data_IF_859779434693
#
_entry.id   IF_859779434693
#
_cell.length_a   1.000
_cell.length_b   1.000
_cell.length_c   1.000
_cell.angle_alpha   90.00
_cell.angle_beta   90.00
_cell.angle_gamma   90.00
#
_symmetry.space_group_name_H-M   'P 1'
#
loop_
_entity.id
_entity.type
_entity.pdbx_description
1 polymer ?
#
# COMPACT_ATOMS: atom_id res chain seq x y z
N UNK A 1 16.80 -25.57 13.35
CA UNK A 1 16.67 -24.60 11.95
C UNK A 1 15.41 -24.34 11.07
N UNK A 2 13.88 -23.95 12.11
CA UNK A 2 12.87 -23.99 11.04
C UNK A 2 12.34 -22.51 11.38
N UNK A 3 12.68 -21.89 12.52
CA UNK A 3 12.31 -20.68 13.07
C UNK A 3 13.19 -19.21 12.25
N UNK A 4 14.07 -19.58 11.83
CA UNK A 4 15.07 -18.85 11.20
C UNK A 4 14.73 -18.04 9.79
N UNK A 5 14.20 -19.33 8.96
CA UNK A 5 13.66 -19.55 7.59
C UNK A 5 12.44 -18.95 7.53
N UNK A 6 11.85 -19.44 8.48
CA UNK A 6 9.91 -18.51 8.87
C UNK A 6 10.31 -17.49 8.89
N UNK A 7 11.23 -16.61 9.61
CA UNK A 7 11.33 -15.01 10.08
C UNK A 7 11.93 -14.56 9.18
N UNK A 8 12.40 -14.67 7.58
CA UNK A 8 13.23 -14.32 6.98
C UNK A 8 12.45 -14.21 5.61
N UNK A 9 11.58 -15.30 4.89
CA UNK A 9 10.34 -15.35 4.43
C UNK A 9 9.15 -14.44 4.64
N UNK A 10 8.80 -13.86 5.58
CA UNK A 10 8.12 -13.26 6.52
C UNK A 10 8.24 -11.62 6.01
N UNK A 11 9.87 -11.40 6.22
CA UNK A 11 10.66 -10.24 5.84
C UNK A 11 11.04 -9.96 4.57
N UNK A 12 11.46 -10.94 3.32
CA UNK A 12 11.48 -10.49 2.53
C UNK A 12 9.74 -10.46 1.77
N UNK A 13 8.64 -10.89 2.10
CA UNK A 13 6.90 -10.87 1.57
C UNK A 13 7.21 -9.27 2.00
N UNK A 14 7.49 -8.56 3.09
CA UNK A 14 7.14 -7.38 3.45
C UNK A 14 7.93 -6.50 2.42
N UNK A 15 9.10 -6.82 1.90
CA UNK A 15 9.91 -6.01 1.57
C UNK A 15 9.28 -5.94 0.19
N UNK A 16 9.00 -6.94 -0.34
CA UNK A 16 8.32 -7.74 -1.69
C UNK A 16 7.27 -6.38 -1.74
N UNK A 17 5.91 -6.97 -0.80
CA UNK A 17 4.41 -6.06 -0.68
C UNK A 17 4.92 -4.78 -1.14
N UNK A 18 5.87 -3.94 0.04
CA UNK A 18 6.33 -2.56 0.26
C UNK A 18 6.30 -2.20 -0.82
N UNK A 19 7.29 -3.04 -1.61
CA UNK A 19 8.01 -2.68 -3.25
C UNK A 19 6.38 -2.08 -3.98
N UNK A 20 5.87 -3.22 -4.27
CA UNK A 20 4.85 -3.21 -5.08
C UNK A 20 3.91 -2.14 -4.68
N UNK A 21 3.68 -1.48 -2.90
CA UNK A 21 3.14 -0.18 -3.24
C UNK A 21 4.07 0.95 -3.64
N UNK A 22 5.09 0.98 -3.32
CA UNK A 22 6.11 2.09 -3.37
C UNK A 22 6.01 2.17 -5.36
N UNK A 23 6.39 1.18 -5.84
CA UNK A 23 6.49 1.25 -7.23
C UNK A 23 5.23 1.57 -8.08
N UNK A 24 4.29 0.78 -7.37
CA UNK A 24 3.09 1.66 -7.77
C UNK A 24 2.66 3.55 -7.90
N UNK A 25 2.86 3.72 -6.84
CA UNK A 25 2.86 5.16 -6.30
C UNK A 25 3.72 5.81 -7.14
N UNK A 26 4.83 5.47 -7.14
CA UNK A 26 6.02 6.25 -8.17
C UNK A 26 5.38 6.20 -9.16
N UNK A 27 4.61 5.13 -10.07
CA UNK A 27 4.36 5.09 -11.32
C UNK A 27 3.12 6.11 -11.53
N UNK A 28 2.50 6.46 -10.67
CA UNK A 28 1.53 7.25 -10.53
C UNK A 28 2.28 8.46 -10.70
N UNK A 29 3.25 8.88 -10.28
CA UNK A 29 3.38 10.62 -9.95
C UNK A 29 4.43 10.82 -11.04
N UNK A 30 4.93 9.73 -11.66
CA UNK A 30 6.46 9.88 -12.54
C UNK A 30 5.74 9.19 -13.92
N UNK A 31 5.02 8.55 -14.10
CA UNK A 31 4.93 8.07 -15.70
C UNK A 31 3.10 8.51 -15.70
N UNK A 32 2.81 8.81 -14.98
CA UNK A 32 1.05 9.57 -14.44
C UNK A 32 0.71 10.45 -16.41
N UNK A 33 -0.51 10.43 -16.07
CA UNK A 33 -1.58 11.37 -17.40
C UNK A 33 -0.70 12.83 -17.53
N UNK A 34 -0.28 12.99 -16.65
CA UNK A 34 0.38 14.77 -16.65
C UNK A 34 -1.01 15.30 -16.95
N UNK A 35 -2.00 15.66 -16.75
CA UNK A 35 -2.74 16.53 -17.15
C UNK A 35 -3.37 17.66 -16.36
N UNK A 36 -3.10 18.88 -17.27
CA UNK A 36 -3.33 20.30 -16.59
C UNK A 36 -4.90 20.41 -16.55
N UNK A 37 -4.92 21.80 -15.52
CA UNK A 37 -5.71 22.34 -15.14
C UNK A 37 -5.92 23.83 -15.43
N UNK A 38 -6.74 24.05 -16.41
CA UNK A 38 -7.24 25.32 -17.00
C UNK A 38 -6.87 25.92 -17.95
N UNK A 39 -7.53 26.99 -18.78
CA UNK A 39 -6.60 27.28 -20.15
C UNK A 39 -5.99 28.22 -20.12
N UNK A 40 -4.87 28.77 -20.77
CA UNK A 40 -3.81 29.96 -20.85
C UNK A 40 -3.04 29.75 -19.96
N UNK A 41 -2.32 31.38 -20.19
CA UNK A 41 -0.83 31.33 -19.49
C UNK A 41 -0.94 30.96 -17.54
N UNK A 42 -2.16 30.72 -17.44
CA UNK A 42 -2.13 30.38 -15.44
C UNK A 42 -2.69 28.65 -15.75
N UNK A 43 -2.51 28.17 -16.49
CA UNK A 43 -2.70 26.36 -16.93
C UNK A 43 -1.87 25.87 -15.38
N UNK A 44 -2.24 25.19 -14.42
CA UNK A 44 -1.87 24.47 -13.56
C UNK A 44 -1.54 22.83 -14.04
N UNK A 45 -0.36 22.85 -14.52
CA UNK A 45 0.28 21.32 -14.89
C UNK A 45 0.26 20.54 -13.85
N UNK A 46 -0.08 19.04 -13.98
CA UNK A 46 -0.23 18.20 -13.40
C UNK A 46 -1.21 18.03 -11.59
N UNK A 47 -2.09 18.74 -12.48
CA UNK A 47 -3.91 18.85 -11.92
C UNK A 47 -4.01 17.48 -11.24
N UNK A 48 -3.99 16.76 -11.70
CA UNK A 48 -3.85 15.27 -11.73
C UNK A 48 -3.43 14.72 -10.13
N UNK A 49 -1.85 15.25 -10.36
CA UNK A 49 -1.05 14.94 -9.18
C UNK A 49 -1.24 15.56 -7.82
N UNK A 50 -1.42 16.61 -8.40
CA UNK A 50 -1.69 17.44 -6.80
C UNK A 50 -3.12 17.29 -6.19
N UNK A 51 -3.92 16.92 -7.06
CA UNK A 51 -5.05 16.44 -6.65
C UNK A 51 -5.12 14.85 -5.80
N UNK A 52 -4.63 13.81 -6.84
CA UNK A 52 -4.42 12.63 -5.90
C UNK A 52 -3.38 13.01 -4.58
N UNK A 53 -2.35 13.58 -4.60
CA UNK A 53 -1.71 13.83 -3.81
C UNK A 53 -2.64 14.52 -2.18
N UNK A 54 -3.62 15.15 -2.62
CA UNK A 54 -4.77 16.09 -1.81
C UNK A 54 -5.30 15.55 -1.03
N UNK A 55 -5.95 14.33 -1.77
CA UNK A 55 -6.91 12.92 -1.85
C UNK A 55 -5.87 11.76 -0.60
N UNK A 56 -4.92 11.39 -1.20
CA UNK A 56 -3.70 10.93 -0.17
C UNK A 56 -3.80 11.35 1.54
N UNK A 57 -3.36 12.55 1.74
CA UNK A 57 -3.95 14.01 2.50
C UNK A 57 -4.74 13.72 3.40
N UNK A 58 -6.30 13.46 2.47
CA UNK A 58 -7.02 13.56 3.32
C UNK A 58 -7.19 12.31 3.63
N UNK A 59 -7.21 11.09 3.27
CA UNK A 59 -7.04 9.61 4.08
C UNK A 59 -6.19 9.36 5.17
N UNK A 60 -5.13 10.32 5.45
CA UNK A 60 -4.47 10.47 6.40
C UNK A 60 -5.60 11.41 7.92
N UNK A 61 -5.96 12.45 6.90
CA UNK A 61 -7.06 13.43 8.18
C UNK A 61 -7.93 12.48 8.44
N UNK A 62 -8.59 12.01 7.27
CA UNK A 62 -9.74 11.04 7.98
C UNK A 62 -9.53 10.06 9.02
N UNK A 63 -8.07 9.85 9.37
CA UNK A 63 -7.66 8.31 9.69
C UNK A 63 -7.48 9.07 11.19
N UNK A 64 -6.88 10.40 11.68
CA UNK A 64 -6.35 11.32 12.35
C UNK A 64 -7.63 11.72 13.08
N UNK A 65 -9.03 11.67 12.59
CA UNK A 65 -9.81 12.05 13.16
C UNK A 65 -11.22 11.05 13.24
N UNK A 66 -11.35 9.91 12.69
CA UNK A 66 -11.56 8.07 12.56
C UNK A 66 -11.26 7.77 14.51
N UNK A 67 -12.28 7.59 14.74
CA UNK A 67 -12.43 6.42 15.91
C UNK A 67 -11.41 5.28 15.59
N UNK A 68 -10.95 4.61 16.95
CA UNK A 68 -10.35 3.64 17.01
C UNK A 68 -11.08 2.47 16.40
N UNK A 69 -12.62 2.26 16.35
CA UNK A 69 -13.28 1.25 15.57
C UNK A 69 -13.52 1.47 14.48
N UNK A 70 -13.37 2.44 13.91
CA UNK A 70 -13.30 3.34 12.46
C UNK A 70 -12.34 2.90 11.56
N UNK A 71 -11.23 3.33 12.21
CA UNK A 71 -9.56 2.95 12.02
C UNK A 71 -9.77 1.45 11.95
N UNK A 72 -10.27 0.82 12.73
CA UNK A 72 -9.99 -1.14 12.29
C UNK A 72 -10.58 -1.05 11.28
N UNK A 73 -11.99 -0.61 11.13
CA UNK A 73 -13.13 -1.01 9.86
C UNK A 73 -12.21 -0.73 8.81
N UNK A 74 -11.64 0.68 8.55
CA UNK A 74 -11.22 0.99 7.34
C UNK A 74 -9.35 0.51 7.27
N UNK A 75 -9.48 -0.72 7.98
CA UNK A 75 -8.20 -1.05 7.63
C UNK A 75 -8.84 -2.55 7.83
N UNK A 76 -9.49 -2.78 7.76
CA UNK A 76 -10.12 -4.26 8.00
C UNK A 76 -9.48 -5.26 6.50
N UNK A 77 -9.37 -6.39 6.49
CA UNK A 77 -8.50 -7.09 5.80
C UNK A 77 -9.25 -7.12 4.11
N UNK A 78 -10.75 -7.23 4.16
CA UNK A 78 -11.48 -7.38 2.57
C UNK A 78 -10.99 -5.94 2.10
N UNK A 79 -11.27 -4.63 2.71
CA UNK A 79 -10.92 -3.45 2.47
C UNK A 79 -9.66 -3.18 1.53
N UNK A 80 -8.34 -3.82 1.79
CA UNK A 80 -7.26 -3.79 1.34
C UNK A 80 -7.11 -4.19 -0.36
N UNK A 81 -8.24 -5.11 -0.45
CA UNK A 81 -8.37 -5.38 -1.72
C UNK A 81 -9.16 -4.90 -2.50
N UNK A 82 -10.54 -4.45 -2.36
CA UNK A 82 -11.17 -2.73 -2.28
C UNK A 82 -10.58 -2.33 -3.16
N UNK A 83 -9.12 -1.74 -2.20
CA UNK A 83 -8.29 -0.21 -2.31
C UNK A 83 -7.40 -1.06 -3.29
N UNK A 84 -6.95 -2.34 -3.39
CA UNK A 84 -6.16 -2.63 -4.32
C UNK A 84 -7.12 -2.65 -5.67
N UNK A 85 -8.01 -2.75 -6.04
CA UNK A 85 -9.22 -3.00 -6.99
C UNK A 85 -8.94 -1.28 -7.60
N UNK A 86 -9.71 -0.67 -7.01
CA UNK A 86 -9.94 0.77 -6.99
C UNK A 86 -8.82 1.51 -7.43
N UNK A 87 -6.95 1.23 -7.41
CA UNK A 87 -6.23 1.65 -7.15
C UNK A 87 -5.55 1.39 -8.88
N UNK A 88 -6.13 0.39 -9.18
CA UNK A 88 -5.91 -0.83 -10.99
C UNK A 88 -6.87 0.16 -11.28
N UNK A 89 -8.15 0.57 -11.22
CA UNK A 89 -9.17 0.66 -11.96
C UNK A 89 -8.89 2.10 -12.55
N UNK A 90 -8.84 2.73 -11.18
CA UNK A 90 -8.28 4.22 -11.29
C UNK A 90 -7.11 5.07 -11.80
N UNK A 91 -6.17 3.67 -12.07
CA UNK A 91 -4.91 4.51 -12.54
C UNK A 91 -5.13 3.62 -13.98
N UNK A 92 -5.90 3.22 -14.31
CA UNK A 92 -6.33 3.08 -16.06
C UNK A 92 -7.58 3.75 -16.74
N UNK A 93 -8.29 3.94 -15.96
CA UNK A 93 -9.38 4.86 -16.25
C UNK A 93 -8.81 6.39 -17.30
N UNK A 94 -7.60 7.25 -16.75
CA UNK A 94 -7.32 8.12 -17.08
C UNK A 94 -6.56 7.69 -18.25
N UNK A 95 -6.22 6.85 -18.33
CA UNK A 95 -5.50 5.93 -19.77
C UNK A 95 -6.07 5.98 -21.13
N UNK A 96 -7.59 5.95 -20.85
CA UNK A 96 -8.24 5.66 -21.46
C UNK A 96 -9.31 6.49 -22.04
N UNK A 97 -9.70 7.38 -21.53
CA UNK A 97 -10.41 8.72 -21.22
C UNK A 97 -9.64 9.68 -21.50
N UNK A 98 -9.97 10.27 -23.01
CA UNK A 98 -8.92 11.58 -23.70
C UNK A 98 -9.09 12.45 -23.18
N UNK A 99 -10.38 13.27 -23.01
CA UNK A 99 -10.16 14.89 -22.17
C UNK A 99 -11.62 14.91 -21.45
N UNK A 100 -11.36 14.33 -19.73
CA UNK A 100 -12.18 14.19 -19.13
C UNK A 100 -12.57 15.62 -18.73
N UNK A 101 -14.05 15.98 -18.29
CA UNK A 101 -14.63 17.57 -17.46
C UNK A 101 -13.47 17.32 -16.40
N UNK A 102 -13.48 18.64 -15.58
CA UNK A 102 -13.09 19.03 -14.26
C UNK A 102 -13.35 17.94 -13.08
N UNK A 103 -14.81 17.75 -13.51
CA UNK A 103 -15.24 17.15 -12.46
C UNK A 103 -14.85 15.68 -12.52
N UNK A 104 -14.53 15.30 -13.26
CA UNK A 104 -14.15 13.84 -13.65
C UNK A 104 -12.50 13.62 -12.85
N UNK A 105 -11.87 14.63 -13.58
CA UNK A 105 -10.07 14.85 -12.76
C UNK A 105 -10.28 14.67 -11.03
N UNK A 106 -11.48 15.59 -10.71
CA UNK A 106 -11.43 15.74 -9.31
C UNK A 106 -11.82 14.02 -9.13
N UNK A 107 -13.16 13.32 -9.69
CA UNK A 107 -13.09 11.97 -9.03
C UNK A 107 -12.06 10.93 -9.31
N UNK A 108 -11.37 10.76 -10.41
CA UNK A 108 -10.22 10.52 -10.37
C UNK A 108 -9.20 10.24 -9.63
N UNK A 109 -8.93 11.60 -9.26
CA UNK A 109 -8.03 11.74 -8.28
C UNK A 109 -8.31 11.15 -6.81
N UNK A 110 -10.02 11.50 -6.44
CA UNK A 110 -10.23 10.30 -5.42
C UNK A 110 -10.20 9.38 -5.47
N UNK A 111 -10.44 8.85 -6.78
CA UNK A 111 -10.08 7.21 -6.59
C UNK A 111 -8.92 6.56 -6.48
N UNK A 112 -7.98 7.42 -7.15
CA UNK A 112 -6.81 6.69 -6.99
C UNK A 112 -6.08 7.23 -5.51
N UNK A 113 -6.14 8.56 -5.09
CA UNK A 113 -5.26 8.98 -4.30
C UNK A 113 -5.77 8.41 -2.25
N UNK A 114 -7.55 8.98 -2.23
CA UNK A 114 -7.81 8.11 -1.14
C UNK A 114 -7.59 6.96 -1.07
N UNK A 115 -7.49 5.27 -1.67
CA UNK A 115 -7.31 4.07 -1.44
C UNK A 115 -5.86 3.87 -1.45
N UNK A 116 -5.20 4.91 -2.42
CA UNK A 116 -3.74 4.89 -2.08
C UNK A 116 -2.82 5.54 -0.86
N UNK A 117 -3.42 6.24 -0.14
CA UNK A 117 -3.23 6.96 1.35
C UNK A 117 -3.67 6.11 2.08
N UNK A 118 -5.12 5.15 2.20
CA UNK A 118 -5.50 4.26 3.06
C UNK A 118 -4.11 2.55 2.79
N UNK A 119 -3.90 2.61 1.81
CA UNK A 119 -3.09 1.60 1.68
C UNK A 119 -1.77 2.00 2.31
N UNK A 120 -1.54 2.97 2.28
CA UNK A 120 0.15 3.37 3.24
C UNK A 120 -0.26 3.37 4.14
N UNK A 121 -1.49 3.48 4.91
CA UNK A 121 -1.26 4.12 5.88
C UNK A 121 -1.52 2.61 6.54
N UNK A 122 -2.51 1.40 6.01
CA UNK A 122 -2.41 0.13 6.53
C UNK A 122 -1.00 -0.47 6.71
N UNK A 123 -0.23 -0.40 5.92
CA UNK A 123 1.50 -0.61 5.77
C UNK A 123 1.62 0.38 7.01
N UNK A 124 1.50 1.49 7.23
CA UNK A 124 2.11 1.65 8.37
C UNK A 124 1.70 1.23 9.59
N UNK A 125 0.65 1.03 9.79
CA UNK A 125 0.25 0.20 11.01
C UNK A 125 0.61 -1.07 11.04
N UNK A 126 0.69 -1.87 9.35
CA UNK A 126 1.52 -3.22 10.01
C UNK A 126 2.94 -3.38 10.40
N UNK A 127 3.26 -2.24 10.32
CA UNK A 127 5.37 -2.37 10.04
C UNK A 127 5.56 -0.98 11.38
N UNK A 128 4.75 -0.31 11.66
CA UNK A 128 4.69 0.35 13.37
C UNK A 128 4.47 -1.37 14.53
N UNK A 129 3.67 -2.14 13.86
CA UNK A 129 3.93 -3.05 15.00
C UNK A 129 4.93 -4.38 14.82
N UNK A 130 5.85 -4.04 14.50
CA UNK A 130 6.99 -4.74 13.60
C UNK A 130 8.37 -4.12 14.76
N UNK A 131 9.32 -4.91 14.57
CA UNK A 131 10.39 -4.41 15.46
C UNK A 131 11.29 -3.71 14.35
N UNK A 132 11.85 -2.47 14.52
CA UNK A 132 12.52 -1.47 13.71
C UNK A 132 13.28 -2.01 12.96
N UNK A 133 14.36 -3.47 13.21
CA UNK A 133 15.15 -4.54 12.88
C UNK A 133 14.51 -4.88 11.21
N UNK A 134 12.88 -5.22 11.51
CA UNK A 134 12.36 -5.78 10.26
C UNK A 134 11.84 -4.54 9.57
N UNK A 135 10.79 -3.79 10.06
CA UNK A 135 10.19 -2.38 9.22
C UNK A 135 11.21 -1.44 8.69
N UNK A 136 12.96 -1.37 9.21
CA UNK A 136 13.71 -0.26 8.34
C UNK A 136 13.63 -1.10 6.94
N UNK A 137 14.53 -2.28 6.97
CA UNK A 137 14.61 -2.92 5.45
C UNK A 137 13.15 -2.98 4.49
N UNK A 138 12.35 -3.37 4.85
CA UNK A 138 11.14 -3.47 4.09
C UNK A 138 10.07 -2.03 3.87
N UNK A 139 10.80 -1.07 4.65
CA UNK A 139 10.31 0.46 4.30
C UNK A 139 11.69 0.64 2.97
N UNK A 140 12.89 0.88 3.42
CA UNK A 140 13.90 1.31 2.40
C UNK A 140 14.53 0.72 1.65
N UNK A 141 14.63 -1.04 1.41
CA UNK A 141 14.98 -1.97 0.14
C UNK A 141 13.45 -1.51 -0.37
N UNK A 142 12.11 -2.13 0.06
CA UNK A 142 11.09 -1.93 -0.42
C UNK A 142 10.82 -0.37 -1.37
N UNK A 143 11.24 0.58 -0.89
CA UNK A 143 10.98 1.63 -1.96
C UNK A 143 12.36 1.69 -2.60
N UNK A 144 13.09 1.79 -2.72
CA UNK A 144 14.56 1.43 -3.60
C UNK A 144 14.06 0.36 -5.06
N UNK A 145 13.29 -1.02 -4.32
CA UNK A 145 13.21 -1.49 -5.21
C UNK A 145 12.07 -1.06 -5.83
N UNK A 146 10.99 -0.52 -5.70
CA UNK A 146 9.73 -0.15 -6.39
C UNK A 146 10.44 0.91 -6.84
N UNK A 147 11.02 1.86 -6.48
CA UNK A 147 11.78 2.96 -7.77
C UNK A 147 12.52 2.63 -8.60
N UNK A 148 13.68 1.50 -8.23
CA UNK A 148 14.19 0.95 -9.43
C UNK A 148 13.81 0.19 -10.50
N UNK A 149 12.15 -0.45 -9.92
CA UNK A 149 11.74 -1.32 -10.73
C UNK A 149 10.91 0.16 -11.80
N UNK A 150 10.35 0.74 -10.81
CA UNK A 150 9.20 2.42 -12.09
C UNK A 150 10.77 2.78 -12.94
N UNK A 151 11.80 2.98 -12.45
CA UNK A 151 13.22 3.50 -13.04
C UNK A 151 12.84 2.46 -14.52
N UNK A 152 13.37 1.57 -14.86
CA UNK A 152 13.43 0.24 -14.89
C UNK A 152 12.28 0.37 -16.45
N UNK A 153 11.17 0.05 -16.03
CA UNK A 153 9.98 0.41 -16.88
C UNK A 153 10.20 1.52 -17.75
N UNK A 154 10.26 2.88 -17.08
CA UNK A 154 10.63 4.05 -17.76
C UNK A 154 11.66 4.21 -18.90
N UNK A 155 12.79 3.08 -18.74
CA UNK A 155 14.24 3.28 -19.59
C UNK A 155 13.72 2.36 -20.48
N UNK A 156 12.75 1.21 -20.62
CA UNK A 156 12.24 -0.07 -21.49
C UNK A 156 11.00 1.00 -22.40
N UNK A 157 11.77 0.61 -23.80
CA UNK A 157 10.58 1.20 -24.60
C UNK A 157 9.99 0.18 -25.38
N UNK A 158 9.05 -0.63 -24.47
CA UNK A 158 8.20 -1.89 -24.39
C UNK A 158 6.50 -1.13 -24.33
N UNK A 159 6.04 -0.90 -25.41
CA UNK A 159 4.41 -0.29 -25.39
C UNK A 159 3.66 -1.13 -24.20
N UNK A 160 3.15 -0.97 -23.21
CA UNK A 160 2.53 -1.69 -22.15
C UNK A 160 3.23 -2.00 -20.94
N UNK A 161 4.65 -1.74 -20.79
CA UNK A 161 5.21 -2.28 -19.99
C UNK A 161 4.85 -1.37 -18.28
N UNK A 162 4.51 0.09 -18.60
CA UNK A 162 3.83 0.51 -18.05
C UNK A 162 2.58 0.17 -17.05
N UNK A 163 1.69 -0.64 -17.95
CA UNK A 163 0.78 -1.10 -17.70
C UNK A 163 1.07 -2.23 -16.38
N UNK A 164 1.95 -3.00 -16.56
CA UNK A 164 2.72 -3.78 -15.45
C UNK A 164 2.13 -3.33 -13.81
N UNK A 165 3.03 -2.13 -13.81
CA UNK A 165 2.73 -1.35 -12.87
C UNK A 165 1.40 -1.46 -12.53
N UNK A 166 0.29 -1.18 -13.07
CA UNK A 166 -0.67 -0.76 -12.24
C UNK A 166 -1.28 -1.60 -11.76
N UNK A 167 -1.14 -3.34 -11.68
CA UNK A 167 -0.92 -4.25 -11.09
C UNK A 167 -0.08 -4.56 -9.86
N UNK A 168 0.51 -3.66 -9.29
CA UNK A 168 1.24 -4.03 -8.22
C UNK A 168 0.18 -3.65 -6.96
N UNK A 169 -0.66 -3.20 -6.70
CA UNK A 169 -1.29 -2.60 -5.71
C UNK A 169 -1.90 -4.08 -5.41
N UNK A 170 -2.16 -5.16 -6.27
CA UNK A 170 -2.88 -6.14 -5.73
C UNK A 170 -1.73 -7.18 -5.16
N UNK A 171 -0.17 -6.90 -5.46
CA UNK A 171 0.75 -7.89 -4.59
C UNK A 171 1.11 -7.28 -3.73
N UNK A 172 1.14 -6.20 -3.34
CA UNK A 172 0.85 -4.98 -2.40
C UNK A 172 -0.30 -5.99 -1.18
N UNK A 173 -1.53 -5.69 -1.48
CA UNK A 173 -2.76 -6.40 -0.44
C UNK A 173 -2.50 -7.65 -0.37
N UNK A 174 -2.09 -8.64 -0.85
CA UNK A 174 -1.96 -9.84 -1.00
C UNK A 174 -0.56 -9.56 0.33
N UNK A 175 0.31 -9.51 0.46
CA UNK A 175 1.96 -9.35 1.22
C UNK A 175 0.64 -8.50 2.32
N UNK A 176 0.52 -7.62 2.29
CA UNK A 176 -0.05 -6.94 3.67
C UNK A 176 -1.24 -7.62 4.56
N UNK A 177 -1.90 -8.97 3.63
CA UNK A 177 -3.00 -9.62 4.14
C UNK A 177 -2.19 -10.67 4.92
N UNK A 178 -1.06 -10.87 4.50
CA UNK A 178 -0.44 -12.29 5.07
C UNK A 178 0.84 -11.72 6.22
N UNK A 179 1.05 -10.63 6.41
CA UNK A 179 1.51 -9.93 7.90
C UNK A 179 0.27 -9.46 8.62
N UNK A 180 -0.71 -8.95 8.61
CA UNK A 180 -1.69 -9.08 9.38
C UNK A 180 -2.04 -10.36 9.67
N UNK A 181 -2.32 -11.44 8.96
CA UNK A 181 -2.39 -12.87 9.52
C UNK A 181 -1.45 -13.01 10.44
N UNK A 182 -0.06 -13.30 9.72
CA UNK A 182 0.76 -13.43 10.61
C UNK A 182 0.95 -12.75 12.17
N UNK A 183 0.43 -11.36 12.20
CA UNK A 183 0.62 -10.68 13.93
C UNK A 183 -0.41 -11.14 14.60
N UNK A 184 -1.54 -11.88 14.18
CA UNK A 184 -3.07 -12.35 14.77
C UNK A 184 -2.63 -13.78 15.36
N UNK A 185 -1.59 -14.47 14.82
CA UNK A 185 -1.38 -15.69 15.80
C UNK A 185 -0.83 -15.71 17.03
N UNK A 186 -1.43 -15.79 17.71
CA UNK A 186 -0.70 -15.69 19.41
C UNK A 186 0.85 -16.77 19.37
N UNK A 187 1.85 -15.81 20.31
CA UNK A 187 2.89 -16.83 19.95
C UNK A 187 2.39 -18.37 20.64
N UNK A 188 2.54 -19.73 20.46
CA UNK A 188 1.89 -20.71 21.04
C UNK A 188 3.55 -21.52 21.37
N UNK A 189 4.32 -20.69 22.10
CA UNK A 189 5.52 -21.35 22.26
C UNK A 189 5.66 -21.04 23.92
N UNK A 190 4.98 -20.94 24.83
CA UNK A 190 5.23 -20.79 26.16
C UNK A 190 4.08 -21.72 27.06
N UNK A 191 3.84 -23.29 26.48
CA UNK A 191 3.58 -23.65 27.59
C UNK A 191 3.85 -24.84 27.52
N UNK A 192 5.22 -25.17 28.53
CA UNK A 192 5.23 -26.98 28.55
C UNK A 192 6.15 -26.86 29.94
N UNK A 193 6.48 -26.41 30.72
CA UNK A 193 7.95 -26.02 31.50
C UNK A 193 7.02 -25.68 33.49
N UNK A 194 6.83 -26.73 34.35
CA UNK A 194 6.38 -26.42 35.48
C UNK A 194 4.79 -27.14 35.26
N UNK A 195 4.86 -28.48 36.23
CA UNK A 195 5.09 -28.60 36.92
C UNK A 195 4.60 -29.24 38.24
N UNK A 196 3.64 -30.85 38.24
CA UNK A 196 2.86 -30.87 38.98
C UNK A 196 3.05 -30.56 40.72
N UNK A 197 2.01 -30.37 41.42
CA UNK A 197 2.12 -30.85 42.33
C UNK A 197 0.22 -30.95 42.82
N UNK A 198 0.50 -32.11 43.04
CA UNK A 198 -0.89 -33.09 43.18
C UNK A 198 -2.29 -32.78 44.51
N UNK A 199 -3.31 -32.77 44.19
CA UNK A 199 -4.44 -32.61 45.25
C UNK A 199 -4.70 -34.34 45.42
N UNK A 200 -3.99 -34.28 46.75
CA UNK A 200 -4.64 -34.93 47.25
C UNK A 200 -5.58 -34.36 48.82
N UNK A 201 -6.78 -34.75 48.68
CA UNK A 201 -7.85 -34.58 49.55
C UNK A 201 -7.44 -35.06 50.88
N UNK A 202 -8.72 -34.60 51.65
CA UNK A 202 -8.92 -35.46 53.17
C UNK A 202 -8.33 -34.46 54.34
#
# INVERSE_FOLDING_TARGET
>A
MGAHRRGGRASLRAVAGFACNQGFVFSLFYMGANRAFGEGILSFERADLFGTLLFMIASFGLLRVASSKARGALLARPLLWCYAVLLVVGSIVPALAGNPAPASLALESALVGLPAGLMLAAWGRALGGQPLARALPAVFVGSAVGATACFAMATVPVEGAAFLLKLLPLGSAWALQALVCAGSQPDRGGRDAGGGVAEAGA
#
